data_IF_332114447480
#
_entry.id   IF_332114447480
#
_cell.length_a   1.000
_cell.length_b   1.000
_cell.length_c   1.000
_cell.angle_alpha   90.00
_cell.angle_beta   90.00
_cell.angle_gamma   90.00
#
_symmetry.space_group_name_H-M   'P 1'
#
loop_
_entity.id
_entity.type
_entity.pdbx_description
1 polymer ?
#
# COMPACT_ATOMS: atom_id res chain seq x y z
N UNK A 1 10.16 44.04 24.66
CA UNK A 1 10.57 42.69 24.74
C UNK A 1 8.53 42.17 24.99
N UNK A 2 8.50 42.53 23.61
CA UNK A 2 6.75 41.68 23.62
C UNK A 2 6.59 40.96 22.33
N UNK A 3 7.34 41.18 21.06
CA UNK A 3 7.38 40.21 20.19
C UNK A 3 8.30 39.10 19.89
N UNK A 4 8.64 38.31 21.22
CA UNK A 4 9.48 37.08 21.63
C UNK A 4 8.52 35.97 21.96
N UNK A 5 7.15 36.44 22.58
CA UNK A 5 6.01 35.42 22.98
C UNK A 5 5.62 35.14 21.90
N UNK A 6 5.34 35.68 20.81
CA UNK A 6 4.29 34.91 19.54
C UNK A 6 5.14 34.03 18.62
N UNK A 7 6.42 34.05 18.80
CA UNK A 7 7.38 33.04 18.06
C UNK A 7 7.30 31.60 18.44
N UNK A 8 7.39 31.85 19.98
CA UNK A 8 7.25 30.53 20.78
C UNK A 8 6.06 29.90 20.18
N UNK A 9 4.70 30.44 20.41
CA UNK A 9 3.33 29.98 20.07
C UNK A 9 3.26 29.31 18.88
N UNK A 10 3.87 29.94 18.01
CA UNK A 10 3.91 29.35 16.19
C UNK A 10 5.01 27.80 16.46
N UNK A 11 5.65 27.43 17.44
CA UNK A 11 6.72 26.38 17.36
C UNK A 11 6.03 25.06 18.13
N UNK A 12 4.44 25.24 18.70
CA UNK A 12 4.05 24.38 19.74
C UNK A 12 2.93 23.42 18.43
N UNK A 13 2.10 24.59 17.65
CA UNK A 13 0.80 24.30 16.75
C UNK A 13 1.80 22.89 15.42
N UNK A 14 3.29 23.08 15.29
CA UNK A 14 3.32 22.04 14.08
C UNK A 14 3.73 20.56 14.23
N UNK A 15 2.89 19.83 15.38
CA UNK A 15 2.77 18.48 16.26
C UNK A 15 1.79 17.99 15.68
N UNK A 16 1.76 18.29 14.57
CA UNK A 16 0.52 17.16 13.75
C UNK A 16 0.69 15.86 14.07
N UNK A 17 0.16 15.09 14.89
CA UNK A 17 0.53 13.37 15.05
C UNK A 17 0.57 12.88 13.45
N UNK A 18 1.32 12.92 12.69
CA UNK A 18 0.90 11.88 12.05
C UNK A 18 0.54 10.41 12.00
N UNK A 19 -0.04 9.93 12.55
CA UNK A 19 -0.49 8.70 12.57
C UNK A 19 -0.20 8.19 11.23
N UNK A 20 0.98 7.74 10.64
CA UNK A 20 1.54 6.92 9.83
C UNK A 20 1.25 5.61 10.40
N UNK A 21 -0.07 5.06 9.96
CA UNK A 21 -0.50 3.75 9.72
C UNK A 21 0.79 2.70 8.85
N UNK A 22 1.88 1.63 9.90
CA UNK A 22 2.48 1.18 9.23
C UNK A 22 1.58 0.23 8.42
N UNK A 23 1.64 0.71 7.02
CA UNK A 23 1.29 -0.54 6.08
C UNK A 23 2.15 -1.08 5.33
N UNK A 24 2.25 -2.78 5.84
CA UNK A 24 3.58 -3.59 4.53
C UNK A 24 2.80 -3.72 3.47
N UNK A 25 3.82 -3.74 2.56
CA UNK A 25 3.03 -3.94 1.15
C UNK A 25 3.93 -5.70 0.71
N UNK A 26 2.86 -6.02 0.56
CA UNK A 26 2.96 -7.65 0.42
C UNK A 26 2.61 -8.16 -0.67
N UNK A 27 3.34 -9.01 -1.45
CA UNK A 27 3.90 -9.85 -3.12
C UNK A 27 3.54 -11.08 -3.17
N UNK A 28 2.78 -11.16 -4.32
CA UNK A 28 2.19 -12.45 -4.54
C UNK A 28 2.18 -12.74 -6.39
N UNK A 29 2.65 -13.75 -6.72
CA UNK A 29 2.04 -14.40 -7.89
C UNK A 29 1.24 -15.50 -7.84
N UNK A 30 0.61 -15.05 -9.46
CA UNK A 30 -0.71 -16.09 -9.97
C UNK A 30 -0.39 -16.68 -11.42
N UNK A 31 -0.62 -17.60 -11.55
CA UNK A 31 -1.23 -17.95 -12.79
C UNK A 31 -2.42 -17.38 -13.41
N UNK A 32 -1.83 -16.70 -14.98
CA UNK A 32 -2.92 -15.83 -15.20
C UNK A 32 -2.65 -16.16 -16.91
N UNK A 33 -3.62 -17.04 -17.59
CA UNK A 33 -3.78 -17.60 -19.20
C UNK A 33 -3.79 -16.21 -20.28
N UNK A 34 -3.06 -15.74 -20.84
CA UNK A 34 -2.81 -14.87 -21.36
C UNK A 34 -2.54 -13.70 -21.20
N UNK A 35 -1.22 -13.50 -19.79
CA UNK A 35 -1.24 -12.72 -19.37
C UNK A 35 -0.78 -11.57 -19.70
N UNK A 36 -1.62 -10.11 -19.69
CA UNK A 36 -1.22 -8.74 -19.90
C UNK A 36 -1.90 -7.81 -18.61
N UNK A 37 -0.89 -6.54 -18.67
CA UNK A 37 -0.90 -6.06 -17.65
C UNK A 37 -1.92 -5.17 -17.09
N UNK A 38 -3.41 -5.26 -17.92
CA UNK A 38 -4.20 -4.98 -17.35
C UNK A 38 -5.37 -6.07 -16.71
N UNK A 39 -5.04 -7.37 -17.63
CA UNK A 39 -5.74 -8.24 -16.63
C UNK A 39 -4.71 -8.49 -15.39
N UNK A 40 -3.85 -9.13 -15.28
CA UNK A 40 -3.36 -8.91 -14.33
C UNK A 40 -3.83 -8.02 -12.88
N UNK A 41 -3.48 -6.64 -13.39
CA UNK A 41 -3.89 -5.48 -12.39
C UNK A 41 -5.41 -5.86 -12.17
N UNK A 42 -6.28 -5.88 -12.73
CA UNK A 42 -7.28 -6.16 -12.58
C UNK A 42 -7.66 -7.68 -10.95
N UNK A 43 -7.03 -8.40 -11.67
CA UNK A 43 -7.06 -9.70 -11.27
C UNK A 43 -6.40 -9.69 -9.66
N UNK A 44 -5.43 -8.59 -9.39
CA UNK A 44 -5.15 -8.57 -8.29
C UNK A 44 -5.70 -7.58 -7.33
N UNK A 45 -6.39 -6.72 -7.76
CA UNK A 45 -7.54 -5.68 -7.34
C UNK A 45 -8.26 -6.80 -7.16
N UNK A 46 -9.16 -7.55 -7.34
CA UNK A 46 -10.24 -8.68 -7.38
C UNK A 46 -9.94 -9.19 -6.22
N UNK A 47 -8.93 -10.16 -6.06
CA UNK A 47 -7.97 -10.99 -5.02
C UNK A 47 -7.68 -10.57 -4.00
N UNK A 48 -6.66 -8.50 -3.98
CA UNK A 48 -6.08 -8.38 -3.09
C UNK A 48 -6.96 -7.36 -2.54
N UNK A 49 -7.32 -5.99 -2.84
CA UNK A 49 -7.50 -4.96 -3.22
C UNK A 49 -9.25 -4.91 -2.60
N UNK A 50 -10.16 -5.94 -3.20
CA UNK A 50 -11.71 -6.26 -3.72
C UNK A 50 -12.32 -6.38 -2.40
N UNK A 51 -11.79 -7.23 -1.97
CA UNK A 51 -12.34 -7.96 -0.51
C UNK A 51 -11.81 -7.24 1.49
N UNK A 52 -10.78 -6.09 0.63
CA UNK A 52 -9.98 -5.62 1.93
C UNK A 52 -10.07 -3.96 1.43
N UNK A 53 -10.82 -3.37 0.79
CA UNK A 53 -10.50 -1.97 0.46
C UNK A 53 -8.85 -1.86 0.42
N UNK A 54 -8.10 -2.36 0.39
CA UNK A 54 -6.73 -2.24 0.22
C UNK A 54 -6.16 -1.73 -0.95
N UNK A 55 -5.31 -0.98 -1.48
CA UNK A 55 -4.15 -0.48 -2.87
C UNK A 55 -4.12 -1.98 -2.82
N UNK A 56 -4.24 -2.58 -4.34
CA UNK A 56 -3.35 -3.32 -5.01
C UNK A 56 -3.29 -3.44 -6.42
N UNK A 57 -2.25 -3.73 -6.68
CA UNK A 57 -1.72 -3.61 -8.04
C UNK A 57 -1.13 -4.96 -8.92
N UNK A 58 -1.16 -4.91 -10.20
CA UNK A 58 0.01 -6.14 -10.84
C UNK A 58 0.24 -5.85 -11.68
N UNK A 59 1.74 -6.35 -12.38
CA UNK A 59 2.08 -6.48 -13.67
C UNK A 59 2.39 -7.43 -14.25
N UNK A 60 2.22 -7.62 -15.79
CA UNK A 60 2.37 -9.12 -16.07
C UNK A 60 3.84 -9.31 -16.15
N UNK A 61 4.46 -10.89 -16.21
CA UNK A 61 5.20 -11.26 -16.44
C UNK A 61 5.02 -12.47 -17.59
N UNK A 62 5.23 -11.78 -18.51
CA UNK A 62 5.07 -13.30 -19.77
C UNK A 62 5.78 -14.66 -19.60
N UNK A 63 4.58 -15.69 -20.02
CA UNK A 63 3.66 -15.66 -21.07
C UNK A 63 2.35 -15.72 -19.81
N UNK A 64 2.61 -15.80 -18.80
CA UNK A 64 1.42 -16.36 -17.86
C UNK A 64 2.02 -16.41 -16.25
N UNK A 65 2.65 -15.30 -15.79
CA UNK A 65 2.52 -15.13 -14.59
C UNK A 65 2.58 -13.40 -14.04
N UNK A 66 1.20 -13.50 -13.40
CA UNK A 66 1.16 -11.83 -12.93
C UNK A 66 1.39 -12.17 -11.44
N UNK A 67 2.19 -11.15 -11.20
CA UNK A 67 2.65 -10.38 -10.39
C UNK A 67 1.86 -9.08 -9.56
N UNK A 68 1.45 -9.45 -8.40
CA UNK A 68 0.48 -8.51 -7.84
C UNK A 68 0.83 -8.06 -6.35
N UNK A 69 0.97 -6.52 -6.21
CA UNK A 69 1.40 -6.13 -4.90
C UNK A 69 0.62 -5.58 -4.34
N UNK A 70 0.15 -5.35 -2.57
CA UNK A 70 -1.39 -5.02 -2.24
C UNK A 70 -0.82 -4.47 -0.74
N UNK A 71 -1.49 -3.65 -0.42
CA UNK A 71 -1.19 -3.33 1.44
C UNK A 71 -1.66 -4.48 2.15
N UNK A 72 -0.57 -4.94 3.09
CA UNK A 72 -1.41 -5.63 4.01
C UNK A 72 -1.42 -5.21 5.63
N UNK A 73 -1.97 -5.37 6.41
CA UNK A 73 -1.89 -5.54 7.65
C UNK A 73 -0.77 -6.12 8.33
N UNK A 74 0.15 -5.97 9.15
CA UNK A 74 0.52 -6.71 9.79
C UNK A 74 -0.02 -8.04 10.67
N UNK A 75 -0.47 -8.75 9.70
CA UNK A 75 -0.60 -10.63 10.25
C UNK A 75 0.56 -10.75 10.02
N UNK A 76 1.38 -11.56 10.90
CA UNK A 76 2.78 -12.17 10.30
C UNK A 76 2.94 -13.07 9.13
N UNK A 77 3.51 -13.17 8.50
CA UNK A 77 3.49 -13.78 7.24
C UNK A 77 4.16 -15.27 7.31
N UNK A 78 2.63 -16.02 7.62
CA UNK A 78 3.20 -17.11 7.75
C UNK A 78 4.22 -17.56 6.64
N UNK A 79 5.48 -17.65 6.55
CA UNK A 79 6.42 -18.60 5.63
C UNK A 79 5.58 -19.64 5.57
N UNK A 80 5.73 -19.97 4.01
CA UNK A 80 5.23 -21.25 3.35
C UNK A 80 6.55 -21.44 2.41
#
# INVERSE_FOLDING_TARGET
MKSFLVILVLLFLGSGNEVRAEFNVCAKSEHLDNCTDPACAKLCVDKYGGQFHRDANGFCQPPSTCACTYLCSNVPSAAH
#
